data_IF_538637464196
#
_entry.id   IF_538637464196
#
_cell.length_a   1.000
_cell.length_b   1.000
_cell.length_c   1.000
_cell.angle_alpha   90.00
_cell.angle_beta   90.00
_cell.angle_gamma   90.00
#
_symmetry.space_group_name_H-M   'P 1'
#
loop_
_entity.id
_entity.type
_entity.pdbx_description
1 polymer ?
#
# COMPACT_ATOMS: atom_id res chain seq x y z
N UNK A 1 1.91 -5.11 24.09
CA UNK A 1 1.83 -4.31 23.10
C UNK A 1 2.06 -5.70 21.71
N UNK A 2 1.24 -5.96 21.29
CA UNK A 2 1.06 -6.71 19.90
C UNK A 2 2.26 -6.37 19.00
N UNK A 3 2.94 -6.75 18.11
CA UNK A 3 4.00 -6.35 17.30
C UNK A 3 3.67 -6.14 16.01
N UNK A 4 2.10 -5.81 15.96
CA UNK A 4 1.56 -5.40 14.74
C UNK A 4 2.04 -3.73 14.25
N UNK A 5 2.90 -3.46 14.36
CA UNK A 5 3.25 -1.99 14.79
C UNK A 5 3.17 -1.71 12.71
N UNK A 6 3.51 -0.20 12.44
CA UNK A 6 4.02 0.09 11.01
C UNK A 6 5.28 -0.55 10.98
N UNK A 7 6.14 -0.73 11.74
CA UNK A 7 7.68 -0.85 11.41
C UNK A 7 7.62 -2.89 11.56
N UNK A 8 6.72 -3.24 10.92
CA UNK A 8 6.78 -4.98 11.14
C UNK A 8 6.22 -5.55 10.16
N UNK A 9 7.06 -6.61 9.63
CA UNK A 9 5.88 -7.54 8.69
C UNK A 9 5.81 -8.81 9.04
N UNK A 10 4.97 -9.30 7.98
CA UNK A 10 5.05 -10.97 8.71
C UNK A 10 5.17 -11.80 7.44
N UNK A 11 6.17 -12.58 7.74
CA UNK A 11 7.35 -13.78 7.23
C UNK A 11 6.56 -14.71 7.46
N UNK A 12 5.68 -15.36 6.81
CA UNK A 12 5.15 -16.52 7.04
C UNK A 12 4.19 -16.56 8.02
N UNK A 13 4.50 -17.57 9.25
CA UNK A 13 3.08 -16.90 10.29
C UNK A 13 4.47 -16.00 11.78
N UNK A 14 5.53 -15.51 11.58
CA UNK A 14 5.90 -15.15 12.15
C UNK A 14 5.98 -13.47 12.36
N UNK A 15 6.04 -12.88 12.74
CA UNK A 15 6.12 -11.24 12.71
C UNK A 15 7.86 -10.71 13.12
N UNK A 16 8.05 -9.91 12.44
CA UNK A 16 9.84 -9.28 12.15
C UNK A 16 9.33 -7.83 12.39
N UNK A 17 10.76 -7.06 12.92
CA UNK A 17 10.69 -5.94 12.93
C UNK A 17 11.75 -5.70 12.25
N UNK A 18 11.25 -4.77 10.85
CA UNK A 18 12.09 -4.10 10.35
C UNK A 18 13.67 -4.75 10.08
N UNK A 19 14.37 -3.93 11.50
CA UNK A 19 15.70 -3.88 11.73
C UNK A 19 16.06 -5.19 11.98
N UNK A 20 15.42 -5.81 11.99
CA UNK A 20 15.74 -7.54 11.92
C UNK A 20 15.87 -8.48 10.63
N UNK A 21 15.57 -7.82 9.75
CA UNK A 21 15.28 -8.47 8.08
C UNK A 21 17.22 -7.81 7.65
N UNK A 22 17.39 -8.44 6.79
CA UNK A 22 18.64 -8.27 5.75
C UNK A 22 18.18 -7.46 4.64
N UNK A 23 19.00 -6.71 4.05
CA UNK A 23 18.48 -5.34 2.88
C UNK A 23 17.51 -6.06 1.73
N UNK A 24 18.18 -7.32 1.71
CA UNK A 24 17.52 -8.50 0.30
C UNK A 24 15.88 -8.30 0.97
N UNK A 25 15.73 -9.39 1.97
CA UNK A 25 14.56 -9.72 2.35
C UNK A 25 13.89 -8.23 2.54
N UNK A 26 14.11 -7.36 3.41
CA UNK A 26 13.06 -5.89 3.16
C UNK A 26 12.76 -5.79 2.01
N UNK A 27 13.50 -5.60 0.86
CA UNK A 27 13.35 -4.77 -0.59
C UNK A 27 11.88 -6.06 -0.74
N UNK A 28 12.37 -7.58 -0.53
CA UNK A 28 11.19 -7.85 -1.37
C UNK A 28 9.93 -8.06 -0.81
N UNK A 29 9.91 -8.04 0.75
CA UNK A 29 9.02 -7.37 1.00
C UNK A 29 8.22 -6.18 0.61
N UNK A 30 8.80 -5.68 0.80
CA UNK A 30 8.36 -4.05 0.76
C UNK A 30 8.07 -3.92 -1.34
N UNK A 31 8.31 -4.96 -2.28
CA UNK A 31 8.09 -4.70 -3.47
C UNK A 31 6.87 -5.79 -3.32
N UNK A 32 6.31 -6.82 -2.57
CA UNK A 32 5.45 -7.36 -2.73
C UNK A 32 4.29 -6.38 -1.96
N UNK A 33 4.50 -5.71 -1.01
CA UNK A 33 3.96 -5.32 0.10
C UNK A 33 2.99 -3.50 -1.19
N UNK A 34 3.96 -3.27 -2.09
CA UNK A 34 3.67 -2.25 -2.92
C UNK A 34 2.74 -2.99 -3.98
N UNK A 35 3.16 -4.06 -4.51
CA UNK A 35 2.33 -4.39 -5.78
C UNK A 35 0.66 -4.98 -5.28
N UNK A 36 1.06 -5.36 -3.91
CA UNK A 36 -0.34 -5.97 -3.40
C UNK A 36 -1.43 -4.66 -3.04
N UNK A 37 -0.91 -3.72 -2.83
CA UNK A 37 -1.50 -2.21 -2.25
C UNK A 37 -2.00 -2.15 -3.72
N UNK A 38 -0.89 -1.90 -4.98
CA UNK A 38 -1.42 -1.39 -6.21
C UNK A 38 -2.74 -1.92 -6.94
N UNK A 39 -2.62 -3.65 -6.76
CA UNK A 39 -4.04 -4.57 -7.11
C UNK A 39 -5.03 -4.27 -6.42
N UNK A 40 -5.32 -3.92 -4.94
CA UNK A 40 -6.08 -3.27 -4.38
C UNK A 40 -6.74 -2.15 -4.93
N UNK A 41 -5.89 -1.02 -4.82
CA UNK A 41 -6.46 -0.26 -5.98
C UNK A 41 -6.79 0.02 -7.10
N UNK A 42 -6.61 -0.95 -8.30
CA UNK A 42 -6.91 -0.93 -9.12
C UNK A 42 -8.48 -1.67 -9.46
N UNK A 43 -8.34 -2.98 -8.31
CA UNK A 43 -10.11 -3.19 -8.05
C UNK A 43 -10.95 -2.38 -7.36
N UNK A 44 -10.54 -1.82 -6.33
CA UNK A 44 -11.37 -0.70 -5.75
C UNK A 44 -11.74 0.53 -7.23
N UNK A 45 -10.63 0.63 -8.51
CA UNK A 45 -10.80 1.96 -9.13
C UNK A 45 -11.60 0.99 -10.70
N UNK A 46 -12.00 -0.15 -10.42
CA UNK A 46 -12.89 -1.09 -11.18
C UNK A 46 -14.12 -0.86 -10.53
N UNK A 47 -14.32 -1.17 -9.15
CA UNK A 47 -15.73 -1.23 -8.79
C UNK A 47 -16.21 0.19 -8.65
N UNK A 48 -15.26 1.13 -8.71
CA UNK A 48 -16.20 2.58 -8.41
C UNK A 48 -16.37 2.86 -10.08
N UNK A 49 -16.17 2.12 -11.19
CA UNK A 49 -16.35 2.32 -11.99
C UNK A 49 -17.68 2.35 -12.79
N UNK A 50 -19.01 2.58 -13.68
CA UNK A 50 -19.93 2.42 -13.99
C UNK A 50 -20.96 2.36 -12.75
N UNK A 51 -22.14 1.25 -12.88
CA UNK A 51 -23.43 1.72 -12.56
C UNK A 51 -22.99 0.87 -10.88
N UNK A 52 -22.26 0.02 -10.61
CA UNK A 52 -21.44 -0.29 -9.50
C UNK A 52 -20.99 0.91 -8.78
N UNK A 53 -19.96 1.08 -8.93
CA UNK A 53 -19.93 2.48 -7.96
C UNK A 53 -20.90 3.68 -8.35
N UNK A 54 -21.68 3.78 -9.02
CA UNK A 54 -22.95 4.51 -8.69
C UNK A 54 -23.75 3.86 -7.27
N UNK A 55 -24.12 2.88 -7.23
CA UNK A 55 -24.68 2.15 -6.14
C UNK A 55 -23.59 2.23 -4.48
N UNK A 56 -23.05 2.39 -4.37
CA UNK A 56 -22.09 2.34 -3.38
C UNK A 56 -22.07 3.71 -3.01
N UNK A 57 -21.95 5.10 -4.05
CA UNK A 57 -21.99 5.94 -3.48
C UNK A 57 -23.80 6.46 -3.40
N UNK A 58 -24.84 5.53 -3.32
CA UNK A 58 -26.11 5.57 -3.01
C UNK A 58 -26.00 5.29 -1.65
N UNK A 59 -25.29 3.95 -1.10
CA UNK A 59 -25.06 3.32 0.44
C UNK A 59 -24.47 4.40 0.96
N UNK A 60 -23.44 5.55 0.64
CA UNK A 60 -22.61 6.44 1.27
C UNK A 60 -21.24 5.63 1.54
N UNK A 61 -20.83 4.57 0.64
CA UNK A 61 -19.58 3.62 0.52
C UNK A 61 -19.09 4.77 -0.03
N UNK A 62 -17.72 4.91 0.08
CA UNK A 62 -16.81 5.50 -0.90
C UNK A 62 -15.55 4.46 -0.99
N UNK A 63 -15.01 3.90 -2.04
CA UNK A 63 -13.98 3.22 -1.96
C UNK A 63 -13.02 4.05 -2.41
N UNK A 64 -11.30 4.15 -1.69
CA UNK A 64 -10.55 4.76 -1.72
C UNK A 64 -10.19 4.97 -3.46
N UNK A 65 -9.80 5.33 -3.97
CA UNK A 65 -9.32 5.24 -5.39
C UNK A 65 -7.92 5.89 -5.06
N UNK A 66 -6.45 5.39 -5.80
CA UNK A 66 -5.41 5.35 -5.88
C UNK A 66 -4.81 7.04 -5.47
N UNK A 67 -5.65 7.85 -6.57
CA UNK A 67 -4.81 9.31 -6.84
C UNK A 67 -4.83 9.88 -5.12
N UNK A 68 -5.09 9.67 -4.09
CA UNK A 68 -5.46 9.91 -2.90
C UNK A 68 -3.71 9.62 -2.03
N UNK A 69 -3.69 8.45 -2.03
CA UNK A 69 -2.31 7.98 -1.51
C UNK A 69 -1.35 7.43 -2.17
N UNK A 70 -0.21 8.38 -2.84
CA UNK A 70 0.67 8.47 -3.30
C UNK A 70 1.78 8.35 -2.32
N UNK A 71 2.80 7.07 -2.01
CA UNK A 71 3.70 6.31 -1.22
C UNK A 71 4.70 7.01 -2.38
N UNK A 72 5.25 8.37 -2.30
CA UNK A 72 6.47 8.59 -3.20
C UNK A 72 7.53 8.71 -2.13
N UNK A 73 8.44 7.91 -2.18
CA UNK A 73 10.07 8.50 -1.71
C UNK A 73 10.97 9.92 -2.21
N UNK A 74 10.06 11.08 -0.96
CA UNK A 74 10.64 11.97 -1.25
C UNK A 74 11.81 12.87 -0.34
N UNK A 75 12.49 13.22 -1.04
CA UNK A 75 14.37 13.93 -0.11
C UNK A 75 13.31 14.84 0.69
N UNK A 76 14.36 15.09 1.31
CA UNK A 76 14.41 16.50 3.04
C UNK A 76 14.34 17.59 2.17
N UNK A 77 14.58 17.43 0.97
CA UNK A 77 14.12 18.85 -0.29
C UNK A 77 13.13 18.59 -0.98
N UNK A 78 12.14 18.04 -0.86
CA UNK A 78 11.32 17.37 -2.04
C UNK A 78 11.03 17.17 -2.77
N UNK A 79 12.03 16.61 -3.33
CA UNK A 79 12.23 15.90 -4.71
C UNK A 79 11.86 14.76 -4.95
N UNK A 80 11.78 13.72 -6.01
CA UNK A 80 11.31 12.32 -5.82
C UNK A 80 12.81 11.87 -6.05
N UNK A 81 12.83 10.51 -5.23
CA UNK A 81 13.77 9.33 -4.90
C UNK A 81 13.57 8.36 -6.16
N UNK A 82 12.40 8.50 -7.64
CA UNK A 82 12.88 7.35 -7.92
C UNK A 82 13.25 8.40 -9.40
N UNK A 83 13.95 8.05 -9.93
CA UNK A 83 14.16 8.17 -11.30
C UNK A 83 13.50 8.36 -12.50
N UNK A 84 13.19 9.28 -13.36
CA UNK A 84 11.76 9.73 -14.59
C UNK A 84 12.28 7.74 -15.23
#
# INVERSE_FOLDING_TARGET
MTGRGINTVRIGDEVKHITELDALTLMHEWSKLKKENADLYDYNGQVNRGWRGFILRMMGIHLPDNDRVRLQGINARKDSIYPE
#
